data_IF_309760930637
#
_entry.id   IF_309760930637
#
_cell.length_a   1.000
_cell.length_b   1.000
_cell.length_c   1.000
_cell.angle_alpha   90.00
_cell.angle_beta   90.00
_cell.angle_gamma   90.00
#
_symmetry.space_group_name_H-M   'P 1'
#
loop_
_entity.id
_entity.type
_entity.pdbx_description
1 polymer ?
#
# COMPACT_ATOMS: atom_id res chain seq x y z
N UNK A 1 -50.58 -40.94 -24.01
CA UNK A 1 -51.26 -39.95 -23.82
C UNK A 1 -51.12 -38.33 -23.06
N UNK A 2 -52.11 -37.55 -23.94
CA UNK A 2 -51.67 -36.04 -23.93
C UNK A 2 -52.47 -35.51 -22.88
N UNK A 3 -51.88 -34.19 -22.14
CA UNK A 3 -53.11 -33.30 -21.81
C UNK A 3 -52.18 -32.06 -21.18
N UNK A 4 -52.38 -31.13 -22.39
CA UNK A 4 -52.51 -29.56 -22.35
C UNK A 4 -53.68 -29.69 -21.64
N UNK A 5 -54.35 -28.08 -21.60
CA UNK A 5 -53.79 -26.52 -21.64
C UNK A 5 -53.79 -25.71 -21.32
N UNK A 6 -53.56 -24.58 -21.38
CA UNK A 6 -54.00 -23.05 -21.33
C UNK A 6 -54.31 -22.17 -20.08
N UNK A 7 -53.58 -21.37 -20.11
CA UNK A 7 -53.94 -19.83 -20.24
C UNK A 7 -54.16 -18.80 -19.12
N UNK A 8 -53.72 -17.92 -19.07
CA UNK A 8 -54.27 -16.45 -19.62
C UNK A 8 -53.69 -15.34 -18.97
N UNK A 9 -53.46 -14.43 -20.19
CA UNK A 9 -53.36 -12.91 -20.22
C UNK A 9 -52.54 -11.78 -19.12
N UNK A 10 -51.77 -11.08 -19.82
CA UNK A 10 -52.00 -9.89 -20.32
C UNK A 10 -52.63 -8.69 -19.72
N UNK A 11 -51.46 -7.66 -19.22
CA UNK A 11 -51.92 -5.93 -19.46
C UNK A 11 -51.24 -4.83 -18.68
N UNK A 12 -50.64 -4.22 -18.67
CA UNK A 12 -50.15 -2.63 -20.27
C UNK A 12 -49.84 -1.79 -19.47
N UNK A 13 -48.97 -1.73 -19.63
CA UNK A 13 -48.49 0.05 -20.18
C UNK A 13 -48.74 1.21 -19.12
N UNK A 14 -47.85 1.87 -18.50
CA UNK A 14 -48.33 3.28 -18.79
C UNK A 14 -46.73 3.93 -19.08
N UNK A 15 -46.41 4.52 -19.65
CA UNK A 15 -45.32 6.25 -20.07
C UNK A 15 -45.22 7.34 -19.06
N UNK A 16 -44.56 7.38 -18.47
CA UNK A 16 -44.09 8.92 -18.61
C UNK A 16 -43.05 9.47 -18.09
N UNK A 17 -42.30 9.92 -19.18
CA UNK A 17 -41.96 11.47 -19.23
C UNK A 17 -40.73 12.20 -18.76
N UNK A 18 -39.60 12.52 -19.35
CA UNK A 18 -38.71 13.23 -19.42
C UNK A 18 -39.42 14.53 -18.47
N UNK A 19 -38.19 15.45 -17.61
CA UNK A 19 -38.26 16.71 -17.44
C UNK A 19 -36.47 16.43 -16.84
N UNK A 20 -35.57 17.18 -17.99
CA UNK A 20 -34.54 17.44 -18.26
C UNK A 20 -34.42 18.96 -16.92
N UNK A 21 -33.84 18.95 -16.09
CA UNK A 21 -33.30 20.29 -15.13
C UNK A 21 -31.72 20.33 -15.33
N UNK A 22 -31.72 21.39 -15.82
CA UNK A 22 -30.28 21.87 -16.01
C UNK A 22 -29.95 22.83 -15.34
N UNK A 23 -29.13 23.61 -14.13
CA UNK A 23 -28.60 24.68 -13.33
C UNK A 23 -27.58 24.83 -13.82
N UNK A 24 -28.22 26.28 -14.65
CA UNK A 24 -27.70 27.84 -14.85
C UNK A 24 -26.02 27.71 -14.66
N UNK A 25 -25.32 28.41 -15.39
CA UNK A 25 -24.04 28.92 -15.74
C UNK A 25 -24.29 30.27 -15.04
N UNK A 26 -23.49 30.66 -13.90
CA UNK A 26 -23.16 31.82 -13.37
C UNK A 26 -22.07 33.04 -14.17
N UNK A 27 -22.93 33.84 -14.49
CA UNK A 27 -22.42 35.06 -14.48
C UNK A 27 -20.87 35.12 -14.94
N UNK A 28 -20.91 35.88 -16.57
CA UNK A 28 -19.74 36.55 -16.70
C UNK A 28 -19.96 38.21 -16.44
N UNK A 29 -19.03 38.71 -15.34
CA UNK A 29 -18.64 40.03 -15.29
C UNK A 29 -17.61 40.30 -15.30
N UNK A 30 -16.45 40.84 -15.64
CA UNK A 30 -15.33 41.24 -15.59
C UNK A 30 -15.33 42.65 -16.24
N UNK A 31 -15.41 43.76 -15.82
CA UNK A 31 -15.35 45.30 -16.57
C UNK A 31 -14.18 45.49 -15.66
N UNK A 32 -13.48 45.96 -16.99
CA UNK A 32 -12.47 46.53 -17.03
C UNK A 32 -12.33 47.89 -16.36
N UNK A 33 -11.35 48.75 -15.76
CA UNK A 33 -10.62 50.16 -15.60
C UNK A 33 -8.89 50.16 -15.27
N UNK A 34 -8.50 50.83 -15.66
CA UNK A 34 -7.26 51.25 -15.35
C UNK A 34 -7.60 52.92 -14.84
N UNK A 35 -6.60 52.82 -13.53
CA UNK A 35 -6.32 54.17 -12.64
C UNK A 35 -5.02 54.31 -12.57
N UNK A 36 -3.76 54.78 -13.14
CA UNK A 36 -2.45 55.56 -12.66
C UNK A 36 -2.53 56.56 -12.07
N UNK A 37 -1.87 55.81 -10.45
CA UNK A 37 -1.47 57.28 -9.48
C UNK A 37 0.02 57.27 -8.96
N UNK A 38 0.70 58.25 -9.81
CA UNK A 38 1.76 58.17 -9.63
C UNK A 38 2.03 59.56 -8.45
N UNK A 39 3.02 59.22 -7.06
CA UNK A 39 4.05 60.10 -7.00
C UNK A 39 4.20 59.99 -5.52
N UNK A 40 5.52 59.93 -5.21
CA UNK A 40 5.95 59.92 -4.01
C UNK A 40 6.20 60.35 -2.58
N UNK A 41 6.83 59.55 -1.67
CA UNK A 41 7.67 60.48 -0.62
C UNK A 41 8.94 59.35 -0.06
N UNK A 42 9.98 59.75 -0.14
CA UNK A 42 11.31 58.82 0.32
C UNK A 42 11.20 59.28 2.04
N UNK A 43 11.58 58.00 2.78
CA UNK A 43 12.36 57.90 4.07
C UNK A 43 13.26 56.38 3.85
N UNK A 44 14.59 57.35 4.03
CA UNK A 44 16.07 56.85 4.16
C UNK A 44 15.93 56.16 5.51
N UNK A 45 15.70 54.91 5.54
CA UNK A 45 15.84 54.09 6.88
C UNK A 45 17.59 53.77 6.33
N UNK A 46 17.92 53.81 7.06
CA UNK A 46 19.56 53.36 7.01
C UNK A 46 19.56 52.05 8.23
N UNK A 47 19.59 50.74 6.92
CA UNK A 47 19.20 49.62 7.32
C UNK A 47 20.37 49.39 7.46
N UNK A 48 21.06 48.74 8.72
CA UNK A 48 22.36 47.81 9.70
C UNK A 48 22.08 46.72 8.50
N UNK A 49 22.96 46.31 7.90
CA UNK A 49 23.18 45.04 6.97
C UNK A 49 23.99 44.83 8.19
N UNK A 50 23.29 43.57 9.24
CA UNK A 50 23.90 42.27 9.46
C UNK A 50 23.70 41.27 8.62
N UNK A 51 24.76 40.93 8.47
CA UNK A 51 24.61 39.50 7.52
C UNK A 51 23.66 38.42 8.05
N UNK A 52 22.45 38.24 8.06
CA UNK A 52 21.78 37.41 8.22
C UNK A 52 22.28 35.90 7.53
N UNK A 53 23.53 35.90 7.80
CA UNK A 53 23.62 34.10 7.84
C UNK A 53 22.79 33.12 8.06
N UNK A 54 21.83 32.75 7.17
CA UNK A 54 20.82 32.20 7.09
C UNK A 54 21.39 31.03 7.62
N UNK A 55 21.30 30.26 9.11
CA UNK A 55 21.57 29.20 9.41
C UNK A 55 19.56 28.76 9.10
N UNK A 56 20.25 28.06 7.87
CA UNK A 56 19.10 26.76 7.79
C UNK A 56 19.53 26.29 8.63
N UNK A 57 18.26 25.59 9.64
CA UNK A 57 18.58 24.70 10.43
C UNK A 57 18.43 23.10 9.63
N UNK A 58 19.04 22.88 8.92
CA UNK A 58 18.83 21.58 8.64
C UNK A 58 17.75 20.60 9.54
N UNK A 59 16.71 20.39 8.66
CA UNK A 59 15.54 19.63 10.10
C UNK A 59 16.32 18.58 10.90
N UNK A 60 16.63 18.72 12.10
CA UNK A 60 16.92 17.27 12.87
C UNK A 60 16.05 16.05 12.24
N UNK A 61 16.69 15.42 11.30
CA UNK A 61 15.87 14.30 10.61
C UNK A 61 16.43 13.01 11.60
N UNK A 62 15.58 13.02 12.61
CA UNK A 62 16.37 11.91 13.59
C UNK A 62 16.53 10.43 12.79
N UNK A 63 17.92 11.09 12.55
CA UNK A 63 18.84 9.83 11.77
C UNK A 63 18.56 8.61 12.36
N UNK A 64 18.46 7.50 11.16
CA UNK A 64 18.16 5.97 11.69
C UNK A 64 19.05 5.64 12.64
N UNK A 65 18.41 4.53 13.57
CA UNK A 65 18.76 3.92 14.68
C UNK A 65 18.91 2.60 14.84
N UNK A 66 19.71 1.63 14.65
CA UNK A 66 19.52 0.21 14.82
C UNK A 66 20.69 -0.23 16.00
N UNK A 67 20.73 -1.67 15.93
CA UNK A 67 21.43 -2.64 16.69
C UNK A 67 21.70 -3.56 15.65
N UNK A 68 22.37 -3.47 15.58
CA UNK A 68 23.09 -4.67 14.73
C UNK A 68 24.19 -5.59 15.31
N UNK A 69 23.77 -6.88 15.47
CA UNK A 69 24.65 -8.00 16.29
C UNK A 69 24.64 -7.55 17.72
N UNK A 70 23.88 -6.74 18.33
CA UNK A 70 23.82 -6.24 19.45
C UNK A 70 24.78 -4.63 19.88
N UNK A 71 25.25 -4.36 18.87
CA UNK A 71 26.08 -3.10 18.37
C UNK A 71 25.05 -2.03 18.14
N UNK A 72 24.88 -0.63 18.47
CA UNK A 72 24.24 0.69 18.24
C UNK A 72 25.18 0.94 16.34
N UNK A 73 24.15 0.73 15.72
CA UNK A 73 24.49 1.71 14.31
C UNK A 73 23.25 2.80 14.31
N UNK A 74 24.17 3.88 13.57
CA UNK A 74 23.62 5.24 12.97
C UNK A 74 23.72 5.84 12.12
N UNK A 75 23.25 6.47 11.35
CA UNK A 75 23.47 7.02 10.10
C UNK A 75 22.79 6.73 8.62
N UNK A 76 22.86 7.07 7.33
CA UNK A 76 22.21 6.68 6.33
C UNK A 76 22.56 5.39 5.87
N UNK A 77 23.14 4.58 6.54
CA UNK A 77 23.27 3.22 5.52
C UNK A 77 24.02 2.00 6.78
N UNK A 78 22.82 1.49 7.28
CA UNK A 78 22.88 0.68 8.23
C UNK A 78 23.38 -0.77 7.28
N UNK A 79 24.40 -1.37 7.11
CA UNK A 79 25.04 -2.43 6.60
C UNK A 79 24.94 -4.04 7.78
N UNK A 80 23.90 -4.98 7.72
CA UNK A 80 24.86 -5.76 8.08
C UNK A 80 26.04 -6.61 7.59
N UNK A 81 26.32 -8.34 7.88
CA UNK A 81 27.41 -8.75 7.61
C UNK A 81 26.96 -10.13 5.99
N UNK A 82 28.15 -10.49 5.97
CA UNK A 82 26.89 -12.01 4.90
C UNK A 82 26.81 -12.82 5.50
N UNK A 83 26.76 -13.11 6.82
CA UNK A 83 25.97 -13.98 7.23
C UNK A 83 24.78 -13.51 8.79
N UNK A 84 24.02 -14.43 8.98
CA UNK A 84 22.77 -14.52 9.79
C UNK A 84 23.35 -13.11 11.00
N UNK A 85 22.42 -12.31 10.80
CA UNK A 85 22.71 -11.21 11.27
C UNK A 85 20.85 -10.83 12.27
N UNK A 86 20.89 -10.16 13.26
CA UNK A 86 20.11 -9.42 14.18
C UNK A 86 20.22 -8.05 14.05
N UNK A 87 19.11 -7.24 13.30
CA UNK A 87 18.42 -6.39 13.12
C UNK A 87 17.61 -5.51 13.91
N UNK A 88 17.65 -4.98 14.66
CA UNK A 88 16.53 -4.04 15.25
C UNK A 88 16.87 -2.52 15.43
N UNK A 89 15.33 -1.94 14.62
CA UNK A 89 15.33 -0.65 14.36
C UNK A 89 14.14 0.12 15.00
N UNK A 90 14.61 1.33 15.53
CA UNK A 90 13.65 2.07 16.03
C UNK A 90 13.00 3.05 15.46
N UNK A 91 13.85 3.55 14.18
CA UNK A 91 13.36 4.29 13.15
C UNK A 91 13.84 3.97 11.92
N UNK A 92 13.69 4.15 10.88
CA UNK A 92 14.57 4.44 9.66
C UNK A 92 13.83 5.54 8.71
N UNK A 93 14.90 6.52 8.72
CA UNK A 93 14.26 7.82 8.26
C UNK A 93 14.31 7.46 6.50
N UNK A 94 13.98 8.88 5.95
CA UNK A 94 13.71 9.16 4.35
C UNK A 94 15.15 8.98 3.93
N UNK A 95 15.41 8.37 2.82
CA UNK A 95 16.22 8.30 1.90
C UNK A 95 17.54 7.41 2.45
N UNK A 96 17.41 6.78 4.00
CA UNK A 96 18.49 5.88 4.85
C UNK A 96 17.80 4.99 4.28
N UNK A 97 18.74 3.44 4.46
CA UNK A 97 19.23 2.66 3.96
C UNK A 97 19.08 1.17 5.05
N UNK A 98 18.18 0.32 5.19
CA UNK A 98 18.97 -0.81 6.07
C UNK A 98 19.21 -1.95 4.87
N UNK A 99 20.15 -2.90 4.80
CA UNK A 99 20.42 -3.54 3.91
C UNK A 99 20.93 -4.97 4.61
N UNK A 100 20.37 -6.24 4.97
CA UNK A 100 21.47 -7.29 5.84
C UNK A 100 22.17 -8.32 4.90
N UNK A 101 22.56 -7.75 3.92
CA UNK A 101 23.07 -8.63 3.08
C UNK A 101 22.90 -10.19 2.38
N UNK A 102 23.58 -11.30 3.46
CA UNK A 102 23.53 -11.75 2.97
C UNK A 102 23.31 -13.01 3.81
N UNK A 103 22.49 -14.22 4.39
CA UNK A 103 22.61 -14.85 5.85
C UNK A 103 21.11 -15.27 5.83
N UNK A 104 20.57 -15.82 6.90
CA UNK A 104 19.61 -15.65 7.24
C UNK A 104 18.89 -14.52 8.48
N UNK A 105 18.60 -13.56 7.80
CA UNK A 105 19.06 -12.31 8.72
C UNK A 105 17.16 -12.14 9.87
N UNK A 106 17.45 -11.67 10.86
CA UNK A 106 16.22 -11.53 11.39
C UNK A 106 15.97 -9.76 11.77
N UNK A 107 15.34 -9.33 11.04
CA UNK A 107 15.03 -7.53 11.19
C UNK A 107 13.78 -7.54 11.78
N UNK A 108 13.92 -7.00 13.31
CA UNK A 108 12.72 -6.15 13.89
C UNK A 108 12.46 -4.92 13.99
N UNK A 109 11.49 -3.89 13.47
CA UNK A 109 11.41 -2.47 13.25
C UNK A 109 10.42 -2.32 14.24
N UNK A 110 10.66 -1.12 14.95
CA UNK A 110 10.14 -1.17 16.44
C UNK A 110 9.35 0.11 16.37
N UNK A 111 9.59 1.04 15.46
CA UNK A 111 8.82 1.93 14.99
C UNK A 111 8.49 3.18 13.65
N UNK A 112 8.73 3.95 13.16
CA UNK A 112 8.25 4.15 11.59
C UNK A 112 9.42 4.06 11.02
N UNK A 113 9.28 3.51 9.33
CA UNK A 113 10.11 3.22 8.60
C UNK A 113 9.82 4.21 7.24
N UNK A 114 10.50 5.15 6.87
CA UNK A 114 10.46 5.84 6.06
C UNK A 114 11.41 5.97 4.74
N UNK A 115 12.49 5.28 5.05
CA UNK A 115 13.46 4.59 4.47
C UNK A 115 13.35 2.88 3.62
N UNK A 116 14.50 2.95 3.48
CA UNK A 116 14.21 1.12 2.69
C UNK A 116 14.96 0.05 3.60
N UNK A 117 14.30 -0.72 3.66
CA UNK A 117 14.85 -1.71 4.48
C UNK A 117 15.03 -3.39 3.71
N UNK A 118 15.84 -3.77 3.17
CA UNK A 118 16.36 -4.73 2.94
C UNK A 118 16.62 -6.16 2.96
N UNK A 119 16.05 -7.60 3.12
CA UNK A 119 16.60 -8.68 3.59
C UNK A 119 18.14 -8.54 2.91
N UNK A 120 18.24 -9.45 1.93
CA UNK A 120 19.34 -9.65 1.18
C UNK A 120 19.01 -11.02 0.51
N UNK A 121 20.43 -11.91 0.23
CA UNK A 121 20.54 -12.81 -0.02
C UNK A 121 20.06 -14.06 0.98
N UNK A 122 19.04 -14.95 1.23
CA UNK A 122 19.09 -15.40 2.40
C UNK A 122 17.17 -15.79 2.85
N UNK A 123 16.82 -16.15 3.65
CA UNK A 123 15.66 -16.97 4.09
C UNK A 123 15.53 -15.80 5.34
N UNK A 124 15.00 -14.93 4.66
CA UNK A 124 15.33 -13.48 6.11
C UNK A 124 13.70 -13.24 6.79
N UNK A 125 13.73 -13.04 7.77
CA UNK A 125 12.15 -12.78 8.48
C UNK A 125 12.01 -11.05 8.84
N UNK A 126 11.45 -10.47 8.69
CA UNK A 126 11.20 -9.37 9.07
C UNK A 126 10.16 -8.91 9.63
N UNK A 127 9.98 -8.43 10.56
CA UNK A 127 8.93 -8.60 12.02
C UNK A 127 8.91 -6.62 12.19
N UNK A 128 7.91 -6.45 11.84
CA UNK A 128 7.22 -4.88 12.56
C UNK A 128 5.64 -5.04 13.44
N UNK A 129 6.20 -4.18 14.68
CA UNK A 129 5.67 -4.33 15.74
C UNK A 129 4.54 -3.53 15.28
N UNK A 130 3.30 -3.63 16.68
CA UNK A 130 2.24 -2.92 16.40
C UNK A 130 2.43 -1.49 16.38
N UNK A 131 3.57 -0.74 17.07
CA UNK A 131 3.84 0.72 17.35
C UNK A 131 4.85 0.95 15.89
N UNK A 132 5.07 0.10 15.14
CA UNK A 132 6.00 0.31 13.98
C UNK A 132 5.14 0.53 13.12
N UNK A 133 5.41 0.98 11.51
CA UNK A 133 4.75 1.85 10.67
C UNK A 133 5.88 1.73 9.37
N UNK A 134 5.20 0.96 8.40
CA UNK A 134 5.72 1.40 6.95
C UNK A 134 5.10 2.97 6.59
N UNK A 135 6.04 3.66 6.27
CA UNK A 135 5.29 5.09 6.18
C UNK A 135 5.29 5.22 4.27
N UNK A 136 4.64 5.97 3.99
CA UNK A 136 3.91 6.02 2.72
C UNK A 136 5.74 6.52 1.74
N UNK A 137 6.77 6.62 1.81
CA UNK A 137 7.95 6.19 1.18
C UNK A 137 8.74 5.24 1.74
N UNK A 138 8.42 4.44 2.67
CA UNK A 138 9.14 3.54 3.27
C UNK A 138 9.23 2.26 2.45
N UNK A 139 10.20 1.37 2.37
CA UNK A 139 9.82 -0.22 1.42
C UNK A 139 10.61 -0.90 2.47
N UNK A 140 9.98 -1.97 2.37
CA UNK A 140 10.61 -3.70 2.53
C UNK A 140 10.57 -4.54 1.45
N UNK A 141 11.63 -5.03 1.78
CA UNK A 141 12.11 -5.96 0.25
C UNK A 141 12.38 -7.14 0.95
N UNK A 142 12.73 -8.20 0.05
CA UNK A 142 12.86 -9.45 1.20
C UNK A 142 14.33 -9.96 -0.35
N UNK A 143 14.00 -9.77 -1.22
CA UNK A 143 15.13 -9.74 -2.61
C UNK A 143 15.05 -11.13 -2.74
N UNK A 144 15.54 -11.80 -2.59
CA UNK A 144 16.23 -13.66 -2.83
C UNK A 144 15.79 -14.50 -1.58
N UNK A 145 15.23 -15.19 -2.35
CA UNK A 145 15.04 -16.82 -1.55
C UNK A 145 13.68 -16.67 -0.67
N UNK A 146 13.27 -17.56 0.24
CA UNK A 146 11.78 -17.53 0.59
C UNK A 146 11.73 -16.93 2.07
N UNK A 147 11.03 -15.46 1.80
CA UNK A 147 11.36 -14.65 3.03
C UNK A 147 10.13 -14.41 3.84
N UNK A 148 10.38 -14.31 4.89
CA UNK A 148 9.05 -13.88 6.06
C UNK A 148 8.89 -12.58 6.46
N UNK A 149 7.37 -11.56 5.89
CA UNK A 149 6.89 -10.72 6.48
C UNK A 149 6.17 -10.93 7.74
N UNK A 150 6.43 -10.60 8.92
CA UNK A 150 5.06 -10.27 10.00
C UNK A 150 5.22 -8.89 10.46
N UNK A 151 3.78 -8.55 9.76
CA UNK A 151 3.81 -7.37 10.12
C UNK A 151 2.39 -6.94 10.97
N UNK A 152 2.44 -6.34 11.38
CA UNK A 152 1.15 -5.98 12.72
C UNK A 152 1.23 -4.22 13.08
N UNK A 153 2.10 -4.02 12.09
CA UNK A 153 1.70 -2.17 11.86
C UNK A 153 1.23 -1.70 10.81
N UNK A 154 0.53 -0.56 10.95
CA UNK A 154 0.15 -0.14 9.68
C UNK A 154 0.95 0.45 8.54
N UNK A 155 0.81 0.03 7.42
CA UNK A 155 1.38 -0.19 5.49
C UNK A 155 1.23 0.78 4.56
N UNK A 156 1.41 1.83 4.68
CA UNK A 156 1.32 3.03 3.84
C UNK A 156 2.36 3.25 2.85
N UNK A 157 3.62 2.47 2.81
CA UNK A 157 4.86 2.03 1.78
C UNK A 157 4.23 1.03 1.17
N UNK A 158 5.59 0.73 0.65
CA UNK A 158 5.80 -0.69 -0.03
C UNK A 158 6.23 -2.02 0.26
N UNK A 159 5.58 -3.27 0.00
CA UNK A 159 6.53 -4.12 0.97
C UNK A 159 6.24 -5.41 -0.71
N UNK A 160 7.00 -5.83 -0.46
CA UNK A 160 7.87 -6.65 -1.86
C UNK A 160 7.94 -8.20 -0.95
N UNK A 161 8.06 -8.73 -1.41
CA UNK A 161 8.51 -10.56 -0.27
C UNK A 161 9.95 -10.42 -1.32
N UNK A 162 9.98 -10.37 -3.11
CA UNK A 162 10.93 -11.01 -3.78
C UNK A 162 11.21 -11.33 -4.95
N UNK A 163 12.01 -12.59 -4.51
CA UNK A 163 11.81 -14.01 -5.65
C UNK A 163 11.75 -14.98 -4.88
N UNK A 164 11.56 -15.89 -5.25
CA UNK A 164 11.14 -17.45 -4.83
C UNK A 164 9.81 -16.87 -3.99
N UNK A 165 9.41 -18.10 -2.88
CA UNK A 165 8.26 -17.92 -2.73
C UNK A 165 8.35 -17.68 -1.02
N UNK A 166 7.60 -16.30 -1.22
CA UNK A 166 7.65 -15.49 -0.17
C UNK A 166 6.66 -15.87 0.94
N UNK A 167 6.45 -15.01 2.30
CA UNK A 167 5.43 -15.10 3.10
C UNK A 167 5.07 -13.48 3.80
N UNK A 168 4.10 -13.19 3.64
CA UNK A 168 3.60 -11.99 4.29
C UNK A 168 2.45 -12.10 4.88
N UNK A 169 2.67 -12.43 6.32
CA UNK A 169 1.60 -12.00 7.27
C UNK A 169 1.49 -10.79 7.70
N UNK A 170 0.38 -10.13 7.44
CA UNK A 170 -0.62 -9.40 8.30
C UNK A 170 -1.44 -9.17 8.76
N UNK A 171 -1.19 -8.83 10.43
CA UNK A 171 -1.32 -9.27 11.76
C UNK A 171 -2.54 -8.19 11.90
N UNK A 172 -2.84 -8.56 13.23
CA UNK A 172 -4.47 -8.09 13.97
C UNK A 172 -4.18 -6.54 13.71
N UNK A 173 -3.51 -5.74 13.98
CA UNK A 173 -3.08 -3.99 13.79
C UNK A 173 -3.01 -3.33 12.45
N UNK A 174 -2.53 -4.72 11.61
CA UNK A 174 -1.76 -4.41 10.26
C UNK A 174 -2.78 -3.25 9.02
N UNK A 175 -2.86 -2.32 8.99
CA UNK A 175 -3.70 -1.56 7.80
C UNK A 175 -3.13 -1.49 6.60
N UNK A 176 -3.47 -1.91 5.15
CA UNK A 176 -2.82 -1.49 3.55
C UNK A 176 -3.52 -0.43 3.37
N UNK A 177 -2.88 0.68 4.01
CA UNK A 177 -3.15 2.28 3.04
C UNK A 177 -3.85 2.24 2.21
N UNK A 178 -4.36 3.68 1.67
CA UNK A 178 -4.58 3.73 0.35
C UNK A 178 -3.35 4.25 -0.36
N UNK A 179 -3.06 3.51 -1.30
CA UNK A 179 -1.88 4.22 -2.29
C UNK A 179 -0.34 3.27 -1.59
N UNK A 180 -0.48 2.42 -0.64
CA UNK A 180 0.11 1.44 -0.16
C UNK A 180 -0.03 0.11 -1.04
N UNK A 181 1.03 -0.45 -0.81
CA UNK A 181 1.51 -1.75 -1.97
C UNK A 181 1.89 -2.84 -1.12
N UNK A 182 1.64 -4.17 -1.03
CA UNK A 182 1.81 -5.59 -0.68
C UNK A 182 1.99 -6.33 -1.72
N UNK A 183 3.13 -6.83 -2.19
CA UNK A 183 3.45 -8.02 -3.37
C UNK A 183 4.07 -8.76 -2.64
N UNK A 184 4.00 -10.07 -3.20
CA UNK A 184 4.79 -11.10 -3.27
C UNK A 184 5.96 -11.03 -4.12
N UNK A 185 5.42 -11.01 -5.46
CA UNK A 185 6.30 -10.54 -6.39
C UNK A 185 6.70 -11.39 -7.59
N UNK A 186 8.23 -12.76 -7.32
CA UNK A 186 8.10 -13.79 -8.03
C UNK A 186 8.45 -14.81 -7.60
N UNK A 187 7.87 -16.23 -7.82
CA UNK A 187 7.60 -16.89 -7.43
C UNK A 187 6.18 -17.58 -6.25
N UNK A 188 5.85 -18.28 -5.56
CA UNK A 188 4.48 -18.92 -5.64
C UNK A 188 4.38 -18.62 -4.19
N UNK A 189 3.86 -17.21 -3.97
CA UNK A 189 3.60 -16.45 -2.86
C UNK A 189 2.64 -16.74 -1.80
N UNK A 190 2.38 -16.69 -0.58
CA UNK A 190 1.33 -16.80 0.29
C UNK A 190 1.70 -15.60 1.10
N UNK A 191 0.53 -14.85 0.83
CA UNK A 191 -0.20 -13.18 1.55
C UNK A 191 -1.31 -13.52 2.51
N UNK A 192 -0.98 -13.64 3.62
CA UNK A 192 -2.25 -13.55 4.52
C UNK A 192 -2.84 -12.08 5.34
N UNK A 193 -3.87 -11.93 5.33
CA UNK A 193 -4.32 -11.03 5.97
C UNK A 193 -5.22 -11.42 7.22
N UNK A 194 -5.00 -11.02 8.52
CA UNK A 194 -5.81 -11.42 9.74
C UNK A 194 -7.24 -11.06 9.77
N UNK A 195 -7.68 -11.56 10.35
CA UNK A 195 -9.30 -10.89 10.62
C UNK A 195 -9.97 -9.43 10.50
N UNK A 196 -9.15 -8.74 11.29
CA UNK A 196 -8.74 -7.41 11.95
C UNK A 196 -8.32 -7.12 10.91
N UNK A 197 -7.50 -7.19 10.40
CA UNK A 197 -7.07 -6.19 9.41
C UNK A 197 -7.53 -5.38 7.96
N UNK A 198 -6.91 -4.03 7.68
CA UNK A 198 -7.95 -3.54 6.62
C UNK A 198 -7.41 -3.18 5.26
N UNK A 199 -7.64 -3.30 3.85
CA UNK A 199 -6.98 -3.48 2.90
C UNK A 199 -7.68 -1.90 1.95
N UNK A 200 -7.06 -0.88 2.64
CA UNK A 200 -7.67 0.17 1.51
C UNK A 200 -7.09 0.22 0.32
N UNK A 201 -5.35 -0.35 -0.12
CA UNK A 201 -4.17 -0.34 -0.70
C UNK A 201 -4.37 -1.21 -1.53
N UNK A 202 -3.25 -1.76 -2.43
CA UNK A 202 -2.95 -2.68 -3.22
C UNK A 202 -2.56 -3.71 -2.61
N UNK A 203 -2.60 -5.53 -2.90
CA UNK A 203 -2.26 -6.31 -2.53
C UNK A 203 -2.43 -7.31 -3.63
N UNK A 204 -1.05 -7.60 -3.90
CA UNK A 204 -0.90 -8.43 -5.17
C UNK A 204 0.29 -9.77 -5.06
N UNK A 205 -0.56 -10.97 -5.63
CA UNK A 205 0.64 -12.01 -5.95
C UNK A 205 1.88 -11.83 -6.66
N UNK A 206 1.52 -12.25 -8.11
CA UNK A 206 2.88 -11.62 -8.51
C UNK A 206 2.91 -12.15 -9.69
N UNK A 207 4.25 -13.04 -10.11
CA UNK A 207 4.51 -14.11 -11.08
C UNK A 207 4.35 -15.46 -10.37
N UNK A 208 3.66 -16.54 -11.61
CA UNK A 208 3.66 -17.99 -10.20
C UNK A 208 2.15 -18.09 -9.65
N UNK A 209 1.74 -19.17 -9.08
CA UNK A 209 0.66 -19.82 -8.69
C UNK A 209 0.80 -18.76 -6.95
N UNK A 210 0.01 -17.84 -6.78
CA UNK A 210 0.01 -17.38 -5.48
C UNK A 210 -1.31 -18.06 -4.49
N UNK A 211 -1.29 -17.82 -3.31
CA UNK A 211 -2.21 -17.90 -2.48
C UNK A 211 -2.33 -16.50 -1.92
N UNK A 212 -3.44 -15.84 -1.78
CA UNK A 212 -3.78 -14.71 -1.39
C UNK A 212 -5.19 -14.62 -0.16
N UNK A 213 -5.49 -14.43 1.26
CA UNK A 213 -5.83 -14.91 1.83
C UNK A 213 -6.38 -13.47 2.81
N UNK A 214 -7.09 -12.73 2.42
CA UNK A 214 -8.25 -11.72 3.11
C UNK A 214 -9.29 -12.27 3.97
N UNK A 215 -8.25 -12.53 5.31
CA UNK A 215 -9.63 -12.91 6.46
C UNK A 215 -10.51 -11.12 7.06
N UNK A 216 -9.66 -10.20 6.57
CA UNK A 216 -10.59 -8.84 7.21
C UNK A 216 -11.38 -8.15 5.96
N UNK A 217 -11.20 -7.24 6.26
CA UNK A 217 -12.00 -6.23 4.83
C UNK A 217 -11.51 -5.66 3.97
N UNK A 218 -11.90 -6.12 2.89
CA UNK A 218 -11.26 -5.32 1.67
C UNK A 218 -12.47 -4.40 1.46
N UNK A 219 -11.71 -3.20 1.37
CA UNK A 219 -12.39 -1.72 1.40
C UNK A 219 -12.93 -1.53 0.08
N UNK A 220 -13.69 -0.07 -0.31
CA UNK A 220 -13.79 -0.01 -1.43
C UNK A 220 -13.28 0.65 -2.43
N UNK A 221 -11.92 1.06 -2.10
CA UNK A 221 -10.31 1.45 -2.74
C UNK A 221 -9.65 0.75 -2.99
N UNK A 222 -9.65 -0.85 -1.94
CA UNK A 222 -8.97 -1.73 -1.88
C UNK A 222 -9.19 -2.57 -3.66
N UNK A 223 -7.57 -3.36 -3.22
CA UNK A 223 -7.74 -4.18 -4.51
C UNK A 223 -6.63 -5.64 -4.14
N UNK A 224 -7.47 -6.12 -4.36
CA UNK A 224 -6.74 -7.91 -4.75
C UNK A 224 -6.44 -8.35 -5.01
N UNK A 225 -5.23 -8.88 -5.75
CA UNK A 225 -5.02 -9.33 -7.12
C UNK A 225 -4.08 -10.38 -7.11
N UNK A 226 -4.39 -11.53 -8.02
CA UNK A 226 -3.86 -12.74 -7.82
C UNK A 226 -2.18 -12.39 -9.22
N UNK A 227 -2.28 -12.09 -9.89
CA UNK A 227 -0.87 -12.12 -10.86
C UNK A 227 -1.13 -12.30 -12.21
N UNK A 228 0.21 -13.20 -12.62
CA UNK A 228 0.37 -14.24 -13.29
C UNK A 228 0.35 -15.16 -12.85
N UNK A 229 -0.44 -16.17 -13.14
CA UNK A 229 -0.72 -17.91 -12.70
C UNK A 229 -1.56 -18.20 -12.77
N UNK A 230 -1.80 -19.20 -11.68
CA UNK A 230 -3.02 -19.82 -11.43
C UNK A 230 -3.27 -19.84 -9.58
N UNK A 231 -3.92 -18.68 -9.71
CA UNK A 231 -3.92 -18.49 -8.28
C UNK A 231 -5.13 -18.62 -7.21
N UNK A 232 -4.75 -19.24 -5.93
CA UNK A 232 -5.94 -18.90 -4.79
C UNK A 232 -6.48 -17.49 -4.25
N UNK A 233 -7.54 -17.12 -4.44
CA UNK A 233 -8.30 -16.25 -3.81
C UNK A 233 -9.43 -15.81 -2.65
N UNK A 234 -9.16 -15.73 -1.74
CA UNK A 234 -10.03 -16.00 -0.48
C UNK A 234 -10.00 -14.86 -0.11
N UNK A 235 -11.20 -13.88 -0.23
CA UNK A 235 -11.90 -12.84 0.58
C UNK A 235 -13.08 -13.04 1.32
N UNK A 236 -12.93 -12.54 2.66
CA UNK A 236 -13.79 -12.60 3.53
C UNK A 236 -15.20 -11.54 3.26
N UNK A 237 -14.85 -10.03 3.56
CA UNK A 237 -15.43 -9.41 3.48
C UNK A 237 -15.10 -8.43 2.00
N UNK A 238 -15.55 -8.68 1.07
CA UNK A 238 -15.20 -7.90 -0.27
C UNK A 238 -16.07 -6.47 -0.93
N UNK A 239 -15.60 -5.31 -0.18
CA UNK A 239 -16.29 -3.96 -0.94
C UNK A 239 -15.32 -3.47 -2.18
N UNK A 240 -14.14 -4.05 -2.20
CA UNK A 240 -13.38 -3.34 -3.43
C UNK A 240 -13.22 -4.58 -4.82
N UNK A 241 -12.26 -4.14 -4.87
CA UNK A 241 -11.50 -5.33 -6.37
C UNK A 241 -11.04 -6.42 -6.17
N UNK A 242 -11.45 -7.40 -6.56
CA UNK A 242 -10.71 -8.72 -6.69
C UNK A 242 -10.48 -9.47 -8.03
N UNK A 243 -9.20 -9.80 -8.69
CA UNK A 243 -8.82 -10.21 -9.96
C UNK A 243 -7.90 -11.41 -9.44
N UNK A 244 -8.23 -12.05 -10.01
CA UNK A 244 -7.37 -13.15 -10.15
C UNK A 244 -6.11 -12.95 -11.15
N UNK A 245 -6.37 -13.02 -13.17
CA UNK A 245 -5.31 -12.04 -13.95
C UNK A 245 -5.75 -13.21 -15.03
N UNK A 246 -4.30 -13.41 -15.23
CA UNK A 246 -3.98 -14.26 -16.23
C UNK A 246 -3.76 -15.53 -15.96
N UNK A 247 -4.29 -16.41 -15.97
CA UNK A 247 -4.30 -17.88 -15.59
C UNK A 247 -5.46 -18.04 -15.10
N UNK A 248 -5.83 -19.48 -14.31
CA UNK A 248 -6.76 -20.22 -14.44
C UNK A 248 -6.90 -20.29 -12.81
N UNK A 249 -7.78 -19.04 -12.30
CA UNK A 249 -7.79 -18.46 -10.74
C UNK A 249 -8.77 -19.01 -9.80
N UNK A 250 -8.47 -19.77 -8.73
CA UNK A 250 -9.61 -20.11 -7.73
C UNK A 250 -10.26 -18.85 -6.59
N UNK A 251 -10.86 -18.24 -7.28
CA UNK A 251 -11.66 -17.39 -6.20
C UNK A 251 -12.35 -17.25 -5.31
N UNK A 252 -12.64 -16.72 -4.03
CA UNK A 252 -13.87 -16.88 -3.40
C UNK A 252 -13.88 -15.88 -2.56
N UNK A 253 -15.40 -15.16 -2.76
CA UNK A 253 -15.55 -14.03 -1.93
C UNK A 253 -17.03 -15.00 -1.02
N UNK A 254 -16.57 -14.44 0.44
CA UNK A 254 -17.66 -14.86 1.34
C UNK A 254 -18.88 -13.88 0.82
N UNK A 255 -18.40 -12.81 1.39
CA UNK A 255 -20.11 -11.68 1.58
C UNK A 255 -19.01 -10.56 0.43
N UNK A 256 -20.15 -9.59 0.25
CA UNK A 256 -19.99 -8.39 -0.25
C UNK A 256 -20.19 -8.41 -2.31
N UNK A 257 -19.75 -6.73 -2.14
CA UNK A 257 -19.35 -7.19 -3.52
C UNK A 257 -19.26 -7.89 -4.76
N UNK A 258 -19.98 -8.37 -5.63
CA UNK A 258 -19.47 -8.74 -6.63
C UNK A 258 -18.14 -9.11 -7.28
N UNK A 259 -17.28 -9.85 -7.91
CA UNK A 259 -15.97 -10.07 -8.55
C UNK A 259 -16.24 -9.16 -9.62
N UNK A 260 -15.14 -8.44 -10.05
CA UNK A 260 -14.76 -8.25 -11.64
C UNK A 260 -15.02 -9.73 -12.76
N UNK A 261 -16.02 -9.65 -13.57
CA UNK A 261 -16.65 -10.20 -14.33
C UNK A 261 -15.57 -10.52 -15.51
N UNK A 262 -15.10 -12.11 -15.31
CA UNK A 262 -14.22 -12.82 -16.56
C UNK A 262 -13.07 -13.46 -16.02
N UNK A 263 -12.52 -12.93 -15.04
CA UNK A 263 -10.80 -13.26 -14.07
C UNK A 263 -11.29 -14.12 -12.89
N UNK A 264 -12.68 -14.90 -12.26
CA UNK A 264 -12.63 -15.86 -11.54
C UNK A 264 -13.86 -16.13 -11.47
N UNK A 265 -13.69 -17.50 -12.21
CA UNK A 265 -14.71 -18.58 -12.25
C UNK A 265 -15.08 -18.86 -11.22
N UNK A 266 -16.52 -19.33 -11.02
CA UNK A 266 -17.22 -19.82 -10.02
C UNK A 266 -16.89 -20.92 -10.07
N UNK A 267 -16.67 -22.23 -8.90
CA UNK A 267 -17.03 -22.92 -8.29
C UNK A 267 -18.13 -23.73 -7.60
#
# INVERSE_FOLDING_TARGET
MPHSPASRRRAARRLAARRLASPRSASLWSAAAKARWTLRTAAAAAALAMPLAGLTATPAHAATSCVVNGRQVTGPAIVGTPGDDVITCSSVDDGDLVDALAGDDAIALTGPVAGGVRGGDGEDAVTLTPTGSVEARGSLDGQFHDDRFALDGPVLGRVTGGRHDDRVDLLDHALVAEGADVRGARGADTLVLDAAAGVFGSVEGGEAADRIEVGGLLQPSGRVRGGDGDDDLFVGINQGAVDGGPGVDACRVVMGLPRVPGTCERE
#
